data_IF_039735069726
#
_entry.id   IF_039735069726
#
_cell.length_a   1.000
_cell.length_b   1.000
_cell.length_c   1.000
_cell.angle_alpha   90.00
_cell.angle_beta   90.00
_cell.angle_gamma   90.00
#
_symmetry.space_group_name_H-M   'P 1'
#
loop_
_entity.id
_entity.type
_entity.pdbx_description
1 polymer ?
#
# COMPACT_ATOMS: atom_id res chain seq x y z
N UNK A 1 -19.63 2.11 -20.21
CA UNK A 1 -19.47 1.20 -19.11
C UNK A 1 -17.88 0.00 -19.60
N UNK A 2 -17.40 -0.04 -18.81
CA UNK A 2 -15.97 -0.70 -19.36
C UNK A 2 -15.78 -1.87 -18.38
N UNK A 3 -15.84 -2.98 -18.93
CA UNK A 3 -15.70 -4.25 -18.38
C UNK A 3 -14.58 -4.81 -18.63
N UNK A 4 -13.91 -5.76 -17.54
CA UNK A 4 -12.86 -6.46 -17.15
C UNK A 4 -12.48 -7.40 -18.19
N UNK A 5 -11.01 -7.27 -18.69
CA UNK A 5 -10.71 -8.59 -19.33
C UNK A 5 -9.64 -8.97 -18.80
N UNK A 6 -8.98 -10.15 -19.27
CA UNK A 6 -7.72 -10.98 -19.05
C UNK A 6 -6.55 -10.02 -18.77
N UNK A 7 -6.56 -9.09 -20.19
CA UNK A 7 -5.40 -8.45 -20.10
C UNK A 7 -5.52 -7.36 -19.11
N UNK A 8 -6.68 -6.63 -18.11
CA UNK A 8 -6.65 -6.18 -17.19
C UNK A 8 -5.91 -6.69 -15.76
N UNK A 9 -6.15 -8.29 -15.65
CA UNK A 9 -5.27 -9.09 -14.47
C UNK A 9 -4.25 -8.56 -13.60
N UNK A 10 -3.11 -7.95 -14.77
CA UNK A 10 -1.86 -7.77 -13.99
C UNK A 10 -2.25 -6.30 -13.64
N UNK A 11 -2.85 -5.49 -13.65
CA UNK A 11 -3.31 -3.91 -13.15
C UNK A 11 -4.06 -4.76 -11.57
N UNK A 12 -4.92 -5.38 -11.21
CA UNK A 12 -5.38 -5.86 -10.08
C UNK A 12 -4.91 -6.76 -9.61
N UNK A 13 -3.93 -7.70 -9.72
CA UNK A 13 -2.40 -8.20 -9.01
C UNK A 13 -1.54 -7.00 -8.73
N UNK A 14 -0.85 -5.91 -9.44
CA UNK A 14 -0.05 -5.13 -9.08
C UNK A 14 -0.67 -4.07 -7.94
N UNK A 15 -1.80 -3.75 -8.05
CA UNK A 15 -2.43 -3.06 -7.09
C UNK A 15 -2.60 -3.83 -5.49
N UNK A 16 -2.85 -5.08 -5.61
CA UNK A 16 -2.99 -5.96 -4.75
C UNK A 16 -1.47 -5.92 -3.92
N UNK A 17 -0.27 -6.24 -4.73
CA UNK A 17 1.09 -6.60 -4.64
C UNK A 17 1.26 -5.09 -3.77
N UNK A 18 0.87 -3.68 -4.30
CA UNK A 18 1.29 -2.52 -3.84
C UNK A 18 0.72 -2.33 -2.26
N UNK A 19 -0.72 -2.61 -2.24
CA UNK A 19 -1.66 -2.86 -0.93
C UNK A 19 -0.78 -3.38 0.15
N UNK A 20 -0.67 -4.36 0.03
CA UNK A 20 -0.05 -5.66 0.72
C UNK A 20 1.65 -5.34 1.19
N UNK A 21 2.44 -4.66 0.60
CA UNK A 21 3.47 -4.18 0.54
C UNK A 21 3.35 -2.76 1.45
N UNK A 22 2.46 -1.99 1.24
CA UNK A 22 2.04 -0.72 2.15
C UNK A 22 1.56 -1.04 3.90
N UNK A 23 0.51 -1.95 3.67
CA UNK A 23 0.11 -3.14 4.89
C UNK A 23 1.29 -3.33 5.78
N UNK A 24 2.08 -4.00 5.17
CA UNK A 24 3.57 -4.55 5.68
C UNK A 24 4.51 -3.54 6.52
N UNK A 25 4.58 -2.35 5.31
CA UNK A 25 5.23 -1.27 6.12
C UNK A 25 4.72 -0.84 7.23
N UNK A 26 3.32 -0.45 6.96
CA UNK A 26 2.54 0.40 8.31
C UNK A 26 2.60 -0.46 9.36
N UNK A 27 2.71 -2.29 9.39
CA UNK A 27 2.72 -2.91 11.02
C UNK A 27 4.24 -2.91 11.11
N UNK A 28 5.04 -2.98 10.33
CA UNK A 28 6.30 -3.08 11.18
C UNK A 28 6.58 -1.14 11.67
N UNK A 29 6.08 -0.64 10.87
CA UNK A 29 6.11 1.16 11.55
C UNK A 29 5.69 0.89 13.05
N UNK A 30 4.50 0.56 12.80
CA UNK A 30 3.54 0.48 14.09
C UNK A 30 4.59 -0.61 15.59
N UNK A 31 5.30 -1.71 15.27
CA UNK A 31 5.57 -1.95 16.04
C UNK A 31 6.82 -1.46 16.67
N UNK A 32 7.70 -0.66 15.94
CA UNK A 32 8.78 0.04 16.07
C UNK A 32 8.10 1.06 16.92
N UNK A 33 7.05 2.11 16.89
CA UNK A 33 6.03 2.48 17.59
C UNK A 33 5.68 2.06 19.05
N UNK A 34 5.45 0.77 19.47
CA UNK A 34 5.41 -0.01 20.62
C UNK A 34 6.02 -0.05 21.08
N UNK A 35 7.58 -0.69 20.36
CA UNK A 35 8.66 -0.48 21.33
C UNK A 35 9.50 0.97 21.65
N UNK A 36 8.78 2.14 20.81
CA UNK A 36 8.96 3.02 21.61
C UNK A 36 8.33 3.64 22.61
N UNK A 37 7.08 3.29 22.53
CA UNK A 37 6.26 3.24 23.93
C UNK A 37 6.43 2.54 25.37
N UNK A 38 7.05 1.54 25.15
CA UNK A 38 8.04 0.96 25.95
C UNK A 38 8.87 1.25 26.35
N UNK A 39 9.69 2.70 25.63
CA UNK A 39 10.59 2.93 26.19
C UNK A 39 12.40 2.14 25.79
N UNK A 40 12.08 1.47 24.89
CA UNK A 40 13.65 0.68 24.12
C UNK A 40 13.59 1.70 23.21
N UNK A 41 13.08 1.95 22.57
CA UNK A 41 14.00 3.27 21.53
C UNK A 41 12.99 4.48 21.58
N UNK A 42 13.80 5.46 20.66
CA UNK A 42 12.90 6.47 20.39
C UNK A 42 12.21 7.05 19.97
N UNK A 43 11.69 8.03 19.99
CA UNK A 43 9.73 7.73 18.64
C UNK A 43 10.22 8.38 17.38
N UNK A 44 11.61 9.22 17.61
CA UNK A 44 12.55 9.52 16.26
C UNK A 44 12.67 8.26 15.06
N UNK A 45 13.61 7.49 16.28
CA UNK A 45 14.15 5.91 15.47
C UNK A 45 13.23 5.56 14.52
N UNK A 46 12.14 5.78 14.97
CA UNK A 46 10.61 5.18 14.05
C UNK A 46 10.18 6.11 12.75
N UNK A 47 11.23 6.98 12.54
CA UNK A 47 10.81 7.95 11.19
C UNK A 47 11.37 7.26 10.27
N UNK A 48 12.61 6.72 10.05
CA UNK A 48 12.74 6.09 8.92
C UNK A 48 11.85 4.66 7.96
N UNK A 49 11.36 4.16 9.16
CA UNK A 49 10.19 2.85 8.70
C UNK A 49 9.06 3.69 8.32
N UNK A 50 8.52 4.72 9.19
CA UNK A 50 7.22 5.53 9.08
C UNK A 50 7.94 6.24 7.54
N UNK A 51 8.73 6.66 6.98
CA UNK A 51 9.44 7.34 5.58
C UNK A 51 8.95 6.15 4.43
N UNK A 52 9.24 4.84 4.64
CA UNK A 52 9.50 3.57 3.66
C UNK A 52 7.44 3.40 4.13
N UNK A 53 7.09 3.68 4.75
CA UNK A 53 5.67 3.14 4.53
C UNK A 53 4.89 4.58 4.44
N UNK A 54 5.38 5.59 4.05
CA UNK A 54 4.74 6.70 3.42
C UNK A 54 4.66 6.31 1.81
N UNK A 55 5.86 6.23 1.53
CA UNK A 55 6.29 5.81 0.07
C UNK A 55 5.66 4.93 -0.29
N UNK A 56 5.06 3.57 0.05
CA UNK A 56 5.31 2.15 -0.22
C UNK A 56 3.42 2.64 -0.57
N UNK A 57 2.66 3.84 0.09
CA UNK A 57 1.96 4.26 0.44
C UNK A 57 1.16 4.87 -0.78
N UNK A 58 2.11 5.89 -0.87
CA UNK A 58 2.03 7.00 -1.59
C UNK A 58 1.98 6.19 -3.44
N UNK A 59 2.84 5.13 -3.60
CA UNK A 59 3.48 4.14 -4.81
C UNK A 59 1.88 3.53 -5.24
N UNK A 60 1.09 2.71 -3.66
CA UNK A 60 -0.09 2.36 -4.35
C UNK A 60 -1.11 3.09 -4.52
N UNK A 61 -1.55 4.38 -3.94
CA UNK A 61 -1.92 5.19 -4.37
C UNK A 61 -2.24 5.77 -5.81
N UNK A 62 -0.97 6.58 -6.06
CA UNK A 62 -0.26 6.90 -7.29
C UNK A 62 -1.16 6.18 -8.64
N UNK A 63 -0.53 5.10 -8.32
CA UNK A 63 -0.93 3.58 -8.76
C UNK A 63 -2.33 3.47 -9.50
N UNK A 64 -3.15 3.30 -7.88
CA UNK A 64 -4.42 3.31 -8.08
C UNK A 64 -5.53 4.85 -9.19
N UNK A 65 -4.77 5.71 -8.77
CA UNK A 65 -5.13 6.85 -9.32
C UNK A 65 -4.96 6.76 -11.14
N UNK A 66 -3.74 6.29 -11.36
CA UNK A 66 -3.53 5.96 -12.61
C UNK A 66 -4.30 4.80 -13.03
N UNK A 67 -4.75 3.75 -12.86
CA UNK A 67 -6.05 2.75 -13.15
C UNK A 67 -7.13 2.84 -12.37
N UNK A 68 -7.55 4.12 -11.92
CA UNK A 68 -9.18 4.56 -11.60
C UNK A 68 -9.86 3.51 -12.36
N UNK A 69 -10.02 3.87 -13.72
CA UNK A 69 -10.94 3.31 -14.70
C UNK A 69 -11.38 1.81 -14.72
N UNK A 70 -9.79 1.62 -14.73
CA UNK A 70 -10.12 0.02 -14.46
C UNK A 70 -9.98 -0.76 -13.35
N UNK A 71 -9.84 -0.25 -11.80
CA UNK A 71 -9.82 -1.16 -11.15
C UNK A 71 -11.21 -0.69 -10.00
N UNK A 72 -12.06 0.13 -10.78
CA UNK A 72 -13.07 0.83 -10.42
C UNK A 72 -14.25 -0.08 -11.71
N UNK A 73 -13.81 -0.65 -12.60
CA UNK A 73 -14.67 -1.48 -13.76
C UNK A 73 -15.44 -2.39 -13.02
N UNK A 74 -16.67 -3.05 -13.89
CA UNK A 74 -17.35 -3.71 -13.34
C UNK A 74 -16.75 -4.77 -14.22
N UNK A 75 -17.16 -6.19 -13.29
CA UNK A 75 -16.85 -7.39 -13.82
C UNK A 75 -17.71 -7.76 -14.97
N UNK A 76 -17.67 -8.43 -15.98
CA UNK A 76 -18.58 -9.09 -17.21
C UNK A 76 -18.34 -10.39 -16.39
N UNK A 77 -19.32 -11.19 -16.06
CA UNK A 77 -19.29 -12.33 -16.02
C UNK A 77 -20.33 -13.52 -17.09
#
# INVERSE_FOLDING_TARGET
>A
MQYITEENMPIFQEATRLRDESIRLHKEWLAEVEESNKGRTSFEDTEPKFNEYLAATKKWKDFQDVHAEILLAKVQN
#
